data_IF_515842465665
#
_entry.id   IF_515842465665
#
_cell.length_a   1.000
_cell.length_b   1.000
_cell.length_c   1.000
_cell.angle_alpha   90.00
_cell.angle_beta   90.00
_cell.angle_gamma   90.00
#
_symmetry.space_group_name_H-M   'P 1'
#
loop_
_entity.id
_entity.type
_entity.pdbx_description
1 polymer ?
#
# COMPACT_ATOMS: atom_id res chain seq x y z
N UNK A 1 -2.43 -24.58 -0.05
CA UNK A 1 -1.74 -24.56 -1.84
C UNK A 1 -2.20 -24.93 -3.25
N UNK A 2 -2.77 -24.11 -3.58
CA UNK A 2 -2.96 -24.62 -5.14
C UNK A 2 -1.66 -25.07 -5.99
N UNK A 3 -1.27 -26.06 -5.97
CA UNK A 3 -0.56 -26.36 -7.22
C UNK A 3 -0.70 -25.73 -8.01
N UNK A 4 0.59 -24.82 -7.98
CA UNK A 4 0.91 -24.08 -9.56
C UNK A 4 0.58 -24.78 -10.74
N UNK A 5 -0.54 -24.59 -11.04
CA UNK A 5 -0.39 -24.79 -12.58
C UNK A 5 0.25 -24.25 -13.33
N UNK A 6 1.03 -24.94 -13.97
CA UNK A 6 1.89 -24.34 -15.04
C UNK A 6 1.35 -22.96 -15.04
N UNK A 7 2.25 -21.88 -14.81
CA UNK A 7 1.56 -20.14 -15.16
C UNK A 7 1.85 -20.44 -16.84
N UNK A 8 0.62 -20.18 -17.26
CA UNK A 8 0.83 -19.73 -19.06
C UNK A 8 1.20 -18.39 -18.95
N UNK A 9 2.42 -18.25 -19.52
CA UNK A 9 3.17 -17.10 -19.36
C UNK A 9 3.40 -15.86 -21.01
N UNK A 10 2.69 -17.10 -21.82
CA UNK A 10 2.57 -16.53 -23.12
C UNK A 10 0.81 -15.69 -23.32
N UNK A 11 0.23 -16.03 -22.26
CA UNK A 11 -1.51 -15.29 -22.37
C UNK A 11 -0.63 -14.16 -21.83
N UNK A 12 -0.96 -12.77 -22.43
CA UNK A 12 -0.68 -11.90 -22.18
C UNK A 12 -2.08 -10.34 -22.29
N UNK A 13 -2.74 -11.22 -23.16
CA UNK A 13 -4.32 -10.47 -23.04
C UNK A 13 -5.47 -10.94 -21.93
N UNK A 14 -6.00 -9.83 -21.32
CA UNK A 14 -6.81 -10.82 -20.39
C UNK A 14 -7.97 -9.80 -20.25
N UNK A 15 -9.35 -10.11 -20.56
CA UNK A 15 -10.01 -9.45 -20.34
C UNK A 15 -10.50 -8.80 -18.90
N UNK A 16 -11.78 -8.02 -18.92
CA UNK A 16 -12.23 -7.47 -17.61
C UNK A 16 -13.11 -8.48 -16.52
N UNK A 17 -13.58 -9.33 -17.50
CA UNK A 17 -14.11 -10.22 -16.69
C UNK A 17 -12.62 -10.97 -15.74
N UNK A 18 -12.07 -11.93 -16.69
CA UNK A 18 -11.16 -12.31 -15.93
C UNK A 18 -10.23 -11.51 -14.79
N UNK A 19 -9.85 -10.23 -15.32
CA UNK A 19 -9.10 -9.39 -14.02
C UNK A 19 -9.94 -9.12 -12.69
N UNK A 20 -11.15 -9.37 -12.83
CA UNK A 20 -12.41 -9.33 -12.07
C UNK A 20 -12.79 -10.50 -10.99
N UNK A 21 -12.25 -11.30 -11.66
CA UNK A 21 -12.62 -13.34 -11.11
C UNK A 21 -12.09 -13.68 -9.78
N UNK A 22 -12.95 -13.32 -8.91
CA UNK A 22 -12.48 -13.88 -7.76
C UNK A 22 -12.46 -16.12 -8.04
N UNK A 23 -11.96 -16.36 -6.73
CA UNK A 23 -11.96 -18.22 -6.99
C UNK A 23 -13.44 -18.46 -5.88
N UNK A 24 -14.00 -19.91 -6.50
CA UNK A 24 -14.76 -20.21 -5.44
C UNK A 24 -14.41 -20.58 -4.11
N UNK A 25 -14.94 -19.87 -3.06
CA UNK A 25 -14.32 -20.35 -1.84
C UNK A 25 -15.55 -21.48 -1.02
N UNK A 26 -15.30 -21.83 -0.32
CA UNK A 26 -16.07 -23.04 0.34
C UNK A 26 -16.96 -22.33 1.22
N UNK A 27 -16.42 -21.11 2.30
CA UNK A 27 -16.68 -20.06 3.39
C UNK A 27 -16.17 -18.71 3.06
N UNK A 28 -16.90 -18.10 3.05
CA UNK A 28 -16.89 -16.45 2.72
C UNK A 28 -15.85 -16.12 3.91
N UNK A 29 -14.66 -14.98 4.37
CA UNK A 29 -14.50 -14.23 5.44
C UNK A 29 -15.16 -13.51 6.00
N UNK A 30 -15.45 -13.50 6.61
CA UNK A 30 -16.47 -12.76 8.04
C UNK A 30 -15.84 -11.91 8.75
N UNK A 31 -15.66 -10.47 9.06
CA UNK A 31 -15.20 -9.64 10.02
C UNK A 31 -15.88 -8.53 10.25
N UNK A 32 -16.36 -8.88 11.75
CA UNK A 32 -17.35 -8.07 12.69
C UNK A 32 -18.84 -8.37 12.39
N UNK A 33 -19.43 -9.32 11.87
CA UNK A 33 -20.68 -9.76 10.98
C UNK A 33 -20.70 -8.88 9.40
N UNK A 34 -19.53 -8.65 8.94
CA UNK A 34 -19.17 -7.97 7.28
C UNK A 34 -18.62 -8.97 6.34
N UNK A 35 -19.28 -9.25 5.97
CA UNK A 35 -18.67 -10.27 4.81
C UNK A 35 -17.03 -9.60 3.84
N UNK A 36 -16.38 -9.67 3.84
CA UNK A 36 -15.02 -9.33 3.37
C UNK A 36 -14.90 -10.17 2.41
N UNK A 37 -14.24 -9.42 1.07
CA UNK A 37 -13.17 -10.46 0.09
C UNK A 37 -12.91 -11.31 0.13
N UNK A 38 -12.28 -12.10 -0.58
CA UNK A 38 -11.42 -13.33 -0.04
C UNK A 38 -12.40 -14.38 0.40
N UNK A 39 -11.76 -15.49 1.00
CA UNK A 39 -12.96 -16.57 1.27
C UNK A 39 -11.65 -17.90 1.69
N UNK A 40 -12.31 -19.12 2.40
CA UNK A 40 -11.50 -20.04 2.65
C UNK A 40 -11.91 -21.63 1.78
N UNK A 41 -10.65 -22.32 0.97
CA UNK A 41 -10.83 -23.16 0.65
C UNK A 41 -12.01 -24.34 1.48
N UNK A 42 -12.13 -25.60 1.23
CA UNK A 42 -12.46 -26.63 1.62
C UNK A 42 -11.31 -27.32 2.65
N UNK A 43 -10.14 -26.88 2.84
CA UNK A 43 -8.67 -27.37 4.00
C UNK A 43 -9.21 -25.99 4.97
N UNK A 44 -9.98 -24.93 4.50
CA UNK A 44 -9.88 -24.05 5.58
C UNK A 44 -8.38 -23.21 5.27
N UNK A 45 -8.12 -23.10 3.94
CA UNK A 45 -6.67 -22.32 3.65
C UNK A 45 -7.26 -20.92 3.22
N UNK A 46 -7.02 -19.51 3.35
CA UNK A 46 -7.47 -18.30 2.76
C UNK A 46 -6.89 -18.04 2.03
N UNK A 47 -7.82 -17.68 0.91
CA UNK A 47 -7.60 -17.43 -0.74
C UNK A 47 -8.13 -15.65 -1.41
N UNK A 48 -7.05 -15.40 -1.74
CA UNK A 48 -7.08 -13.81 -1.94
C UNK A 48 -8.03 -13.43 -2.50
N UNK A 49 -8.94 -12.83 -3.09
CA UNK A 49 -9.69 -12.24 -3.98
C UNK A 49 -9.17 -11.71 -5.20
N UNK A 50 -9.84 -11.86 -6.26
CA UNK A 50 -9.62 -11.78 -8.00
C UNK A 50 -7.27 -11.88 -8.35
N UNK A 51 -7.25 -13.45 -8.09
CA UNK A 51 -5.91 -13.86 -7.87
C UNK A 51 -5.80 -14.42 -9.38
N UNK A 52 -6.99 -15.21 -9.41
CA UNK A 52 -7.23 -16.45 -10.56
C UNK A 52 -6.19 -16.17 -11.83
N UNK A 53 -6.57 -14.78 -12.24
CA UNK A 53 -5.95 -14.74 -13.87
C UNK A 53 -5.17 -13.52 -13.46
N UNK A 54 -5.29 -12.26 -11.92
CA UNK A 54 -4.09 -11.06 -11.77
C UNK A 54 -3.11 -11.24 -11.98
N UNK A 55 -2.65 -12.52 -10.77
CA UNK A 55 -1.26 -13.27 -10.61
C UNK A 55 -0.59 -13.79 -11.78
N UNK A 56 -1.10 -14.84 -12.55
CA UNK A 56 -0.51 -14.92 -13.63
C UNK A 56 0.01 -13.93 -14.76
N UNK A 57 -1.15 -13.09 -15.04
CA UNK A 57 -0.98 -11.99 -15.98
C UNK A 57 -0.08 -11.11 -15.35
N UNK A 58 0.02 -10.95 -14.37
CA UNK A 58 1.22 -9.96 -13.48
C UNK A 58 2.27 -10.93 -14.18
N UNK A 59 2.68 -12.42 -13.77
CA UNK A 59 4.16 -12.71 -14.12
C UNK A 59 4.30 -13.06 -15.49
N UNK A 60 3.36 -13.35 -16.34
CA UNK A 60 3.42 -13.24 -17.53
C UNK A 60 4.28 -11.76 -18.25
N UNK A 61 3.31 -10.55 -17.84
CA UNK A 61 4.11 -9.36 -18.33
C UNK A 61 5.17 -8.87 -17.75
N UNK A 62 5.98 -9.06 -16.63
CA UNK A 62 7.09 -9.40 -16.11
C UNK A 62 8.01 -9.91 -16.68
N UNK A 63 8.03 -11.43 -17.04
CA UNK A 63 8.49 -12.16 -18.00
C UNK A 63 8.70 -11.88 -19.39
N UNK A 64 7.41 -10.57 -19.63
CA UNK A 64 8.16 -10.21 -21.53
C UNK A 64 8.86 -9.03 -20.97
N UNK A 65 8.64 -8.59 -20.26
CA UNK A 65 9.66 -7.24 -19.49
C UNK A 65 11.37 -7.67 -19.91
N UNK A 66 10.85 -8.66 -18.50
CA UNK A 66 12.72 -9.34 -18.36
C UNK A 66 13.47 -9.80 -19.77
N UNK A 67 12.57 -10.80 -20.72
CA UNK A 67 12.94 -11.32 -21.89
C UNK A 67 13.55 -9.89 -23.15
N UNK A 68 12.70 -8.54 -22.44
CA UNK A 68 13.13 -7.62 -23.45
C UNK A 68 14.51 -7.20 -23.20
N UNK A 69 15.44 -7.41 -21.86
CA UNK A 69 16.13 -6.78 -21.21
C UNK A 69 15.73 -5.70 -20.26
N UNK A 70 14.74 -5.72 -19.74
CA UNK A 70 14.60 -4.40 -18.74
C UNK A 70 14.12 -4.92 -17.40
N UNK A 71 14.71 -3.87 -16.33
CA UNK A 71 14.66 -4.60 -14.58
C UNK A 71 12.99 -4.48 -14.16
N UNK A 72 12.52 -4.82 -13.58
CA UNK A 72 11.93 -4.69 -12.41
C UNK A 72 12.19 -3.32 -11.50
N UNK A 73 10.99 -2.37 -11.21
CA UNK A 73 11.70 -1.43 -10.45
C UNK A 73 11.74 -1.70 -8.93
N UNK A 74 12.72 -1.50 -8.47
CA UNK A 74 12.53 -2.12 -7.18
C UNK A 74 13.31 -1.10 -5.57
N UNK A 75 12.52 -0.80 -4.66
CA UNK A 75 12.48 -0.22 -3.68
C UNK A 75 13.57 -0.66 -2.29
N UNK A 76 14.75 -0.08 -2.16
CA UNK A 76 15.55 -0.88 -1.04
C UNK A 76 14.34 -0.70 0.29
N UNK A 77 14.99 -1.70 0.85
CA UNK A 77 14.60 -2.07 2.17
C UNK A 77 15.15 -1.03 3.13
N UNK A 78 15.54 -0.26 3.05
CA UNK A 78 16.60 0.47 3.66
C UNK A 78 15.76 1.50 3.89
N UNK A 79 15.28 2.14 2.55
CA UNK A 79 14.88 3.32 2.55
C UNK A 79 13.05 3.23 3.67
N UNK A 80 12.86 2.30 4.11
CA UNK A 80 11.53 2.05 4.80
C UNK A 80 11.82 2.56 6.19
N UNK A 81 11.68 3.57 6.77
CA UNK A 81 11.45 3.95 8.69
C UNK A 81 11.23 2.92 9.21
N UNK A 82 11.41 2.36 9.86
CA UNK A 82 10.77 1.43 11.08
C UNK A 82 9.68 1.76 11.54
N UNK A 83 8.44 1.51 11.83
CA UNK A 83 7.21 1.70 12.69
C UNK A 83 7.18 2.52 13.72
N UNK A 84 6.72 3.60 14.43
CA UNK A 84 6.56 4.17 15.93
C UNK A 84 5.13 4.39 15.60
N UNK A 85 4.78 4.55 16.85
CA UNK A 85 5.21 3.13 17.81
C UNK A 85 6.13 2.01 17.78
N UNK A 86 7.04 1.33 18.27
CA UNK A 86 7.53 0.16 17.28
C UNK A 86 6.83 -1.09 18.27
N UNK A 87 6.73 -2.07 17.87
CA UNK A 87 5.74 -3.50 18.31
C UNK A 87 6.18 -3.57 20.09
N UNK A 88 7.65 -3.24 20.44
CA UNK A 88 7.49 -3.41 21.92
C UNK A 88 7.31 -2.07 22.95
N UNK A 89 7.25 -1.43 21.90
CA UNK A 89 6.62 0.15 22.39
C UNK A 89 5.14 0.37 22.46
N UNK A 90 4.65 -0.57 21.60
CA UNK A 90 3.04 -0.48 21.23
C UNK A 90 2.32 -1.38 22.55
N UNK A 91 3.08 -2.38 22.96
CA UNK A 91 3.01 -3.56 23.94
C UNK A 91 2.86 -2.61 24.99
N UNK A 92 3.70 -2.27 25.31
CA UNK A 92 4.04 -1.92 26.49
C UNK A 92 3.19 -0.62 26.94
N UNK A 93 2.46 0.35 26.01
CA UNK A 93 1.54 1.13 26.48
C UNK A 93 0.58 0.19 26.28
N UNK A 94 -0.02 -0.75 26.15
CA UNK A 94 -0.98 -1.45 25.89
C UNK A 94 -1.45 -2.51 27.32
N UNK A 95 0.19 -3.02 27.93
CA UNK A 95 -0.01 -3.59 29.28
C UNK A 95 -0.39 -2.12 30.25
N UNK A 96 -0.06 -0.98 30.10
CA UNK A 96 -0.49 -0.13 31.22
C UNK A 96 -1.65 0.71 30.94
N UNK A 97 -2.49 0.04 29.74
CA UNK A 97 -4.11 0.57 29.52
C UNK A 97 -4.12 1.58 29.08
N UNK A 98 -2.73 1.81 28.34
CA UNK A 98 -2.89 3.08 27.58
C UNK A 98 -3.31 3.14 25.88
N UNK A 99 -4.43 2.66 25.76
CA UNK A 99 -4.91 2.50 24.90
C UNK A 99 -5.27 3.39 23.21
N UNK A 100 -5.70 4.44 24.02
CA UNK A 100 -6.07 5.51 22.75
C UNK A 100 -5.01 5.61 21.66
N UNK A 101 -3.89 5.60 21.73
CA UNK A 101 -2.49 6.02 20.70
C UNK A 101 -3.02 4.85 19.56
N UNK A 102 -2.89 3.51 20.04
CA UNK A 102 -3.09 2.04 19.24
C UNK A 102 -4.47 2.04 18.24
N UNK A 103 -4.81 2.57 19.15
CA UNK A 103 -6.43 2.84 19.02
C UNK A 103 -6.67 3.64 17.53
N UNK A 104 -5.79 4.96 17.54
CA UNK A 104 -5.58 5.71 16.68
C UNK A 104 -4.88 5.39 15.52
N UNK A 105 -3.35 4.21 15.64
CA UNK A 105 -2.59 4.27 14.82
C UNK A 105 -3.76 3.36 13.70
N UNK A 106 -4.27 1.91 14.60
CA UNK A 106 -4.96 1.11 13.90
C UNK A 106 -6.14 1.59 13.01
N UNK A 107 -6.94 2.91 13.41
CA UNK A 107 -7.88 3.12 12.56
C UNK A 107 -7.21 4.44 11.51
N UNK A 108 -5.81 4.80 11.48
CA UNK A 108 -5.65 5.61 10.71
C UNK A 108 -4.75 4.52 9.19
N UNK A 109 -4.88 3.51 9.30
CA UNK A 109 -4.30 2.40 8.93
C UNK A 109 -5.57 2.12 7.93
N UNK A 110 -6.55 1.34 9.05
CA UNK A 110 -7.59 1.43 7.99
C UNK A 110 -8.09 2.39 7.15
N UNK A 111 -7.70 3.83 7.54
CA UNK A 111 -8.83 4.79 6.90
C UNK A 111 -7.81 5.07 5.47
N UNK A 112 -6.27 5.03 5.65
CA UNK A 112 -5.45 4.77 4.49
C UNK A 112 -5.26 4.11 3.65
N UNK A 113 -5.53 2.32 3.41
CA UNK A 113 -5.90 1.72 3.46
C UNK A 113 -7.03 1.80 2.27
N UNK A 114 -8.34 1.79 3.26
CA UNK A 114 -9.31 2.67 1.97
C UNK A 114 -9.53 3.46 1.05
N UNK A 115 -8.46 4.64 1.43
CA UNK A 115 -7.88 5.32 0.33
C UNK A 115 -7.51 5.00 -0.98
N UNK A 116 -6.68 4.27 -1.11
CA UNK A 116 -6.20 2.89 -2.47
C UNK A 116 -7.29 3.09 -3.08
N UNK A 117 -8.59 2.92 -2.48
CA UNK A 117 -9.70 2.60 -3.53
C UNK A 117 -9.79 4.02 -4.75
N UNK A 118 -9.04 5.36 -4.61
CA UNK A 118 -8.78 6.66 -5.46
C UNK A 118 -8.58 5.47 -6.84
N UNK A 119 -7.51 4.75 -6.95
CA UNK A 119 -6.75 4.29 -8.16
C UNK A 119 -8.13 4.47 -9.14
N UNK A 120 -8.98 3.82 -8.70
CA UNK A 120 -10.27 3.58 -9.65
C UNK A 120 -10.48 4.93 -10.42
N UNK A 121 -10.56 5.90 -9.89
CA UNK A 121 -10.87 7.48 -10.08
C UNK A 121 -9.39 8.07 -11.51
N UNK A 122 -8.38 7.54 -11.61
CA UNK A 122 -7.50 7.56 -12.47
C UNK A 122 -7.84 7.61 -13.98
N UNK A 123 -7.37 8.91 -14.50
CA UNK A 123 -8.31 9.03 -16.07
C UNK A 123 -7.08 8.02 -17.08
N UNK A 124 -6.83 7.06 -17.37
CA UNK A 124 -5.95 6.53 -18.01
C UNK A 124 -6.26 7.65 -19.36
N UNK A 125 -5.23 8.10 -20.15
CA UNK A 125 -5.15 8.26 -21.28
C UNK A 125 -4.91 7.56 -22.55
N UNK A 126 -5.37 8.04 -23.57
CA UNK A 126 -4.63 7.08 -24.75
C UNK A 126 -3.55 7.10 -24.84
N UNK A 127 -3.01 5.44 -24.45
CA UNK A 127 -1.52 5.28 -23.48
C UNK A 127 -0.75 5.48 -25.34
N UNK A 128 -1.21 4.83 -26.31
CA UNK A 128 -1.09 4.14 -27.73
C UNK A 128 -0.66 5.80 -28.62
N UNK A 129 -1.12 6.52 -28.39
CA UNK A 129 -1.30 7.92 -29.24
C UNK A 129 -0.03 8.76 -27.87
N UNK A 130 0.54 8.51 -26.71
CA UNK A 130 1.27 8.92 -26.14
C UNK A 130 2.41 8.63 -25.59
N UNK A 131 2.51 7.52 -25.94
CA UNK A 131 3.90 6.33 -26.32
C UNK A 131 4.54 6.23 -27.33
N UNK A 132 5.66 6.02 -27.62
CA UNK A 132 6.36 5.83 -29.06
C UNK A 132 6.14 4.28 -29.28
N UNK A 133 6.54 3.29 -28.83
CA UNK A 133 6.41 1.74 -28.48
C UNK A 133 5.08 1.38 -28.15
N UNK A 134 4.80 0.22 -28.63
CA UNK A 134 3.47 -0.63 -28.94
C UNK A 134 3.39 -1.19 -27.09
N UNK A 135 2.01 -1.24 -26.68
CA UNK A 135 1.63 -1.76 -25.38
C UNK A 135 1.24 -3.18 -25.81
N UNK A 136 0.78 -3.27 -26.43
CA UNK A 136 -0.36 -4.40 -27.02
C UNK A 136 0.28 -5.65 -25.65
N UNK A 137 -0.52 -6.53 -24.99
CA UNK A 137 0.19 -7.35 -24.52
C UNK A 137 1.17 -6.94 -23.06
N UNK A 138 0.57 -5.97 -22.66
CA UNK A 138 1.63 -5.25 -21.54
C UNK A 138 0.32 -5.23 -20.08
N UNK A 139 0.44 -4.77 -19.28
CA UNK A 139 0.18 -4.36 -18.10
C UNK A 139 -1.04 -2.83 -18.36
N UNK A 140 0.13 -2.07 -18.97
CA UNK A 140 -0.46 -1.05 -19.87
C UNK A 140 -1.46 -0.69 -20.42
N UNK A 141 -1.87 -1.65 -20.98
CA UNK A 141 -2.91 -2.10 -21.73
C UNK A 141 -4.67 -2.53 -20.85
N UNK A 142 -3.74 -2.76 -19.80
CA UNK A 142 -5.24 -3.83 -18.42
C UNK A 142 -5.60 -2.58 -17.81
N UNK A 143 -4.52 -1.18 -17.28
CA UNK A 143 -4.64 -0.56 -16.38
C UNK A 143 -6.49 -0.24 -16.08
N UNK A 144 -7.45 0.29 -17.39
CA UNK A 144 -8.75 0.83 -17.22
C UNK A 144 -9.31 -0.33 -17.17
N UNK A 145 -8.69 -1.87 -17.80
CA UNK A 145 -9.80 -2.88 -18.00
C UNK A 145 -9.49 -3.77 -17.17
N UNK A 146 -9.12 -3.12 -15.39
CA UNK A 146 -9.56 -4.27 -14.83
C UNK A 146 -8.60 -3.94 -13.18
N UNK A 147 -7.46 -3.82 -14.15
CA UNK A 147 -6.26 -3.61 -13.15
C UNK A 147 -6.49 -2.57 -11.71
N UNK A 148 -6.97 -1.36 -11.86
CA UNK A 148 -7.13 -0.37 -11.32
C UNK A 148 -8.41 -0.81 -10.59
N UNK A 149 -9.39 -1.17 -11.54
CA UNK A 149 -11.00 -1.41 -10.51
C UNK A 149 -10.70 -2.79 -9.35
N UNK A 150 -9.71 -3.97 -10.08
CA UNK A 150 -9.45 -5.03 -8.80
C UNK A 150 -9.08 -4.08 -7.92
N UNK A 151 -7.92 -3.89 -7.88
CA UNK A 151 -7.02 -2.77 -7.08
C UNK A 151 -8.05 -2.02 -5.76
N UNK A 152 -9.12 -1.47 -6.40
CA UNK A 152 -10.08 -0.71 -5.85
C UNK A 152 -10.87 -1.22 -5.00
N UNK A 153 -11.33 -2.35 -5.46
CA UNK A 153 -12.25 -3.12 -4.57
C UNK A 153 -12.10 -3.65 -3.78
N UNK A 154 -10.46 -4.32 -3.66
CA UNK A 154 -10.01 -4.91 -2.33
C UNK A 154 -9.93 -3.96 -1.33
N UNK A 155 -9.41 -2.83 -1.66
CA UNK A 155 -9.03 -1.56 -1.05
C UNK A 155 -10.60 -1.28 -0.02
N UNK A 156 -11.66 -1.12 -0.72
CA UNK A 156 -12.83 -0.32 -0.39
C UNK A 156 -14.11 -1.36 0.03
N UNK A 157 -14.16 -2.39 -0.52
CA UNK A 157 -14.82 -3.26 -0.63
C UNK A 157 -15.94 -2.92 -2.23
N UNK A 158 -16.72 -4.05 -2.20
CA UNK A 158 -17.37 -4.06 -3.74
C UNK A 158 -19.22 -4.45 -3.34
N UNK A 159 -19.81 -3.83 -3.82
CA UNK A 159 -21.55 -4.62 -3.14
C UNK A 159 -21.64 -4.69 -2.30
N UNK A 160 -21.92 -5.81 -1.19
CA UNK A 160 -22.05 -6.26 -0.41
C UNK A 160 -21.13 -6.91 0.52
N UNK A 161 -19.53 -6.79 -0.11
CA UNK A 161 -18.11 -7.25 0.70
C UNK A 161 -17.30 -5.56 0.76
N UNK A 162 -16.90 -6.01 2.07
CA UNK A 162 -16.24 -5.32 2.82
C UNK A 162 -14.60 -5.19 2.29
N UNK A 163 -13.87 -4.39 2.32
CA UNK A 163 -12.58 -4.41 1.83
C UNK A 163 -11.34 -3.75 2.55
N UNK A 164 -10.41 -3.79 2.69
CA UNK A 164 -9.81 -3.62 3.60
C UNK A 164 -9.61 -2.66 4.71
N UNK A 165 -10.31 -1.96 4.56
CA UNK A 165 -10.58 -1.21 5.74
C UNK A 165 -11.61 -1.43 6.49
N UNK A 166 -12.22 -2.07 6.01
CA UNK A 166 -13.13 -3.26 7.05
C UNK A 166 -12.61 -4.48 7.78
N UNK A 167 -11.79 -5.07 7.14
CA UNK A 167 -10.82 -5.78 7.61
C UNK A 167 -9.94 -5.55 9.05
N UNK A 168 -9.13 -4.44 8.63
CA UNK A 168 -8.19 -3.56 9.43
C UNK A 168 -9.25 -3.01 11.06
N UNK A 169 -10.69 -2.73 10.40
CA UNK A 169 -11.04 -2.29 11.63
C UNK A 169 -11.59 -3.49 12.61
N UNK A 170 -12.12 -4.64 11.71
CA UNK A 170 -11.99 -6.00 12.45
C UNK A 170 -11.17 -6.66 13.39
N UNK A 171 -9.99 -6.02 12.67
CA UNK A 171 -8.92 -6.47 13.29
C UNK A 171 -8.34 -6.09 14.59
N UNK A 172 -8.60 -4.26 14.40
CA UNK A 172 -8.55 -3.70 16.09
C UNK A 172 -9.76 -4.15 16.63
N UNK A 173 -11.18 -4.32 16.47
CA UNK A 173 -11.75 -4.29 17.18
C UNK A 173 -12.09 -5.62 17.88
N UNK A 174 -11.71 -6.81 17.30
CA UNK A 174 -10.74 -8.43 17.63
C UNK A 174 -10.08 -8.18 19.00
N UNK A 175 -8.68 -7.82 18.47
CA UNK A 175 -7.70 -7.21 19.79
C UNK A 175 -8.21 -6.17 20.75
N UNK A 176 -8.84 -5.59 20.15
CA UNK A 176 -9.33 -4.07 21.52
C UNK A 176 -10.50 -4.01 21.76
N UNK A 177 -11.68 -5.32 21.49
CA UNK A 177 -12.37 -5.69 22.09
C UNK A 177 -13.81 -4.33 21.82
N UNK A 178 -13.66 -3.92 20.66
CA UNK A 178 -14.52 -3.17 19.68
C UNK A 178 -14.02 -1.67 20.56
N UNK A 179 -13.03 -0.72 20.48
CA UNK A 179 -12.35 0.00 20.97
C UNK A 179 -13.14 1.25 20.83
N UNK A 180 -13.51 2.51 21.37
CA UNK A 180 -13.55 4.04 21.55
C UNK A 180 -13.13 4.43 20.72
N UNK A 181 -13.49 4.78 19.26
CA UNK A 181 -12.47 5.56 18.13
C UNK A 181 -12.27 6.98 18.61
N UNK A 182 -10.89 7.28 18.32
CA UNK A 182 -11.31 8.99 18.47
C UNK A 182 -11.85 9.56 17.76
N UNK A 183 -12.61 10.38 18.01
CA UNK A 183 -13.56 11.31 17.17
C UNK A 183 -12.60 12.40 16.45
N UNK A 184 -11.63 12.53 16.40
CA UNK A 184 -10.58 13.60 15.93
C UNK A 184 -9.69 12.89 14.52
N UNK A 185 -9.70 11.60 14.54
CA UNK A 185 -9.00 11.48 13.53
C UNK A 185 -8.92 10.93 12.16
N UNK A 186 -9.79 11.86 11.69
CA UNK A 186 -10.66 11.98 10.13
C UNK A 186 -10.28 13.20 9.79
N UNK A 187 -10.44 14.32 11.21
CA UNK A 187 -10.53 15.98 10.95
C UNK A 187 -8.63 15.92 10.92
N UNK A 188 -8.16 15.27 11.85
CA UNK A 188 -6.48 15.32 11.46
C UNK A 188 -5.76 15.23 10.24
N UNK A 189 -6.37 14.07 9.58
CA UNK A 189 -6.59 13.44 8.41
C UNK A 189 -6.46 14.26 7.54
N UNK A 190 -7.79 14.35 7.16
CA UNK A 190 -7.99 15.35 6.03
C UNK A 190 -7.46 16.98 6.24
N UNK A 191 -6.97 17.36 7.61
CA UNK A 191 -6.13 18.59 7.73
C UNK A 191 -4.94 18.65 6.92
N UNK A 192 -4.31 17.15 7.15
CA UNK A 192 -2.62 17.15 6.39
C UNK A 192 -2.92 17.63 4.81
N UNK A 193 -3.91 16.39 4.72
CA UNK A 193 -4.85 16.62 3.13
C UNK A 193 -4.23 17.95 2.53
N UNK A 194 -5.18 19.02 2.76
CA UNK A 194 -5.49 20.14 2.49
C UNK A 194 -4.26 21.16 2.77
N UNK A 195 -3.42 20.91 3.56
CA UNK A 195 -1.79 22.06 3.65
C UNK A 195 -0.84 21.48 2.39
N UNK A 196 -1.19 19.89 1.57
CA UNK A 196 -0.82 20.21 0.28
C UNK A 196 -0.95 21.12 -0.85
N UNK A 197 0.14 22.20 -0.70
CA UNK A 197 0.13 22.98 -2.17
C UNK A 197 0.07 22.17 -2.94
N UNK A 198 -0.39 23.72 -4.14
CA UNK A 198 -0.55 23.14 -5.27
C UNK A 198 0.56 23.17 -6.01
N UNK A 199 1.57 21.84 -5.92
CA UNK A 199 3.18 22.00 -6.77
C UNK A 199 2.99 21.75 -8.05
N UNK A 200 3.75 22.66 -8.65
CA UNK A 200 3.94 22.61 -10.08
C UNK A 200 3.99 21.30 -11.03
N UNK A 201 3.71 20.89 -11.97
CA UNK A 201 3.77 19.68 -12.52
C UNK A 201 5.39 19.87 -12.58
N UNK A 202 5.91 18.17 -12.16
CA UNK A 202 7.59 18.06 -12.50
C UNK A 202 7.78 17.64 -14.40
N UNK A 203 6.97 17.44 -15.08
CA UNK A 203 6.83 17.39 -16.18
C UNK A 203 5.85 18.00 -17.00
N UNK A 204 6.02 19.55 -17.58
CA UNK A 204 4.66 20.27 -18.62
C UNK A 204 4.72 20.14 -19.18
N UNK A 205 6.15 19.36 -19.82
CA UNK A 205 6.11 18.95 -21.32
C UNK A 205 4.98 17.40 -21.57
N UNK A 206 4.75 17.05 -20.82
CA UNK A 206 3.40 16.05 -21.29
C UNK A 206 2.53 16.08 -21.07
N UNK A 207 1.82 15.22 -21.54
CA UNK A 207 0.16 15.18 -21.60
C UNK A 207 -0.19 15.19 -19.89
N UNK A 208 -1.50 16.36 -19.65
CA UNK A 208 -1.59 16.38 -18.49
C UNK A 208 -1.98 15.19 -17.41
N UNK A 209 -2.72 14.63 -18.38
CA UNK A 209 -3.66 13.10 -17.83
C UNK A 209 -2.58 12.14 -17.33
N UNK A 210 -1.58 11.60 -18.62
CA UNK A 210 -0.26 11.11 -18.65
C UNK A 210 0.58 10.98 -17.15
N UNK A 211 0.89 12.49 -17.48
CA UNK A 211 1.70 12.97 -16.29
C UNK A 211 1.35 12.35 -14.76
N UNK A 212 -0.46 12.60 -14.65
CA UNK A 212 -1.15 12.60 -13.23
C UNK A 212 -1.48 11.10 -12.70
N UNK A 213 -1.52 10.11 -14.05
CA UNK A 213 -1.51 8.96 -13.50
C UNK A 213 -0.46 8.34 -13.36
N UNK A 214 0.84 8.94 -13.83
CA UNK A 214 2.09 7.85 -13.37
C UNK A 214 2.53 8.71 -12.43
N UNK A 215 2.22 10.07 -11.96
CA UNK A 215 2.19 10.61 -10.55
C UNK A 215 1.17 9.42 -9.38
N UNK A 216 0.12 9.58 -9.83
CA UNK A 216 -1.01 8.88 -8.69
C UNK A 216 -0.45 6.84 -8.72
N UNK A 217 -0.01 6.21 -9.71
CA UNK A 217 0.49 5.07 -9.75
C UNK A 217 1.78 4.89 -8.92
N UNK A 218 2.47 5.48 -9.41
CA UNK A 218 3.72 5.20 -8.61
C UNK A 218 3.55 6.17 -7.24
N UNK A 219 2.80 6.96 -6.55
CA UNK A 219 2.49 7.39 -4.93
C UNK A 219 1.96 6.14 -4.50
N UNK A 220 1.17 5.26 -4.96
CA UNK A 220 0.36 4.10 -4.56
C UNK A 220 1.24 2.78 -4.50
N UNK A 221 2.29 2.75 -5.63
CA UNK A 221 3.04 1.81 -5.34
C UNK A 221 4.12 2.05 -4.13
N UNK A 222 4.62 3.13 -4.27
CA UNK A 222 5.70 3.70 -2.98
C UNK A 222 5.26 3.62 -1.81
N UNK A 223 3.64 4.13 -1.38
CA UNK A 223 2.93 3.85 -0.54
C UNK A 223 2.40 2.46 0.07
N UNK A 224 2.23 1.40 -0.89
CA UNK A 224 2.13 -0.14 -0.38
C UNK A 224 3.17 -0.56 -0.51
N UNK A 225 4.62 -0.55 -0.85
CA UNK A 225 5.75 -1.27 -0.56
C UNK A 225 5.94 -0.53 0.17
N UNK A 226 5.84 0.63 1.44
CA UNK A 226 6.13 0.93 3.07
C UNK A 226 5.27 0.61 3.90
N UNK A 227 3.70 0.34 3.44
CA UNK A 227 2.71 -0.55 4.27
C UNK A 227 3.52 -1.81 4.96
N UNK A 228 3.88 -2.59 4.31
CA UNK A 228 4.80 -3.69 4.47
C UNK A 228 4.99 -3.24 5.88
N UNK A 229 5.98 -2.76 6.61
CA UNK A 229 6.31 -2.44 7.49
C UNK A 229 4.96 -2.33 8.59
N UNK A 230 4.31 -1.79 8.00
CA UNK A 230 2.98 -1.31 9.25
C UNK A 230 2.24 -3.11 9.13
N UNK A 231 1.82 -3.90 8.32
CA UNK A 231 1.74 -5.21 8.46
C UNK A 231 2.53 -5.95 8.81
N UNK A 232 3.73 -6.12 9.26
CA UNK A 232 4.71 -6.69 9.98
C UNK A 232 4.42 -6.09 11.44
N UNK A 233 4.16 -4.96 11.65
CA UNK A 233 3.85 -4.43 13.03
C UNK A 233 2.08 -4.53 13.28
N UNK A 234 1.38 -5.04 12.95
CA UNK A 234 -0.23 -5.09 13.01
C UNK A 234 -0.08 -6.68 13.55
N UNK A 235 0.27 -6.94 12.33
CA UNK A 235 0.32 -8.80 12.47
C UNK A 235 1.02 -9.12 13.98
N UNK A 236 2.41 -8.67 14.37
CA UNK A 236 3.01 -9.26 15.40
C UNK A 236 2.37 -8.35 16.70
N UNK A 237 1.46 -7.61 16.57
CA UNK A 237 1.29 -6.83 17.75
C UNK A 237 -0.32 -7.70 18.26
N UNK A 238 -1.20 -7.29 16.96
CA UNK A 238 -2.60 -7.88 17.43
C UNK A 238 -2.38 -9.62 17.53
N UNK A 239 -1.33 -10.34 17.24
CA UNK A 239 -1.11 -11.88 17.38
C UNK A 239 -0.75 -12.10 18.97
N UNK A 240 -0.14 -10.69 19.38
CA UNK A 240 0.17 -11.32 20.87
C UNK A 240 -0.99 -11.42 21.97
N UNK A 241 -0.88 -12.75 22.98
CA UNK A 241 -1.96 -13.02 23.38
C UNK A 241 -2.09 -12.47 24.75
N UNK A 242 -0.70 -11.47 24.94
CA UNK A 242 -0.74 -10.64 26.24
C UNK A 242 -1.56 -9.48 26.31
N UNK A 243 -1.78 -8.82 24.94
CA UNK A 243 -2.24 -7.25 24.51
C UNK A 243 -3.39 -7.64 24.04
N UNK A 244 -3.86 -8.58 23.17
CA UNK A 244 -4.88 -8.92 22.39
C UNK A 244 -5.35 -9.58 23.05
N UNK A 245 -7.28 -9.42 22.67
CA UNK A 245 -8.41 -10.16 23.40
C UNK A 245 -8.99 -11.24 22.79
N UNK A 246 -8.09 -11.09 21.15
CA UNK A 246 -8.75 -12.51 20.31
C UNK A 246 -7.40 -12.36 19.22
N UNK A 247 -5.96 -12.88 19.99
CA UNK A 247 -4.82 -12.63 19.03
C UNK A 247 -5.07 -13.92 17.67
N UNK A 248 -5.43 -14.76 17.53
CA UNK A 248 -5.64 -15.74 16.40
C UNK A 248 -5.91 -14.65 15.75
N UNK A 249 -7.49 -14.75 15.78
CA UNK A 249 -8.66 -13.81 14.69
C UNK A 249 -7.81 -12.74 14.24
N UNK A 250 -7.37 -11.66 15.30
CA UNK A 250 -6.87 -10.07 15.04
C UNK A 250 -5.95 -10.60 14.16
N UNK A 251 -4.81 -11.45 14.30
CA UNK A 251 -3.65 -11.51 13.61
C UNK A 251 -3.77 -12.16 12.45
N UNK A 252 -4.69 -13.29 12.43
CA UNK A 252 -5.06 -13.50 10.80
C UNK A 252 -5.57 -12.79 9.79
N UNK A 253 -6.62 -11.90 10.10
CA UNK A 253 -6.90 -10.54 9.39
C UNK A 253 -6.08 -10.05 9.11
N UNK A 254 -4.81 -9.44 9.22
CA UNK A 254 -3.78 -8.48 9.35
C UNK A 254 -2.74 -9.77 8.27
N UNK A 255 -2.69 -11.16 8.50
CA UNK A 255 -2.15 -11.85 7.68
C UNK A 255 -2.85 -11.91 6.26
N UNK A 256 -4.33 -12.14 6.13
CA UNK A 256 -5.35 -12.12 5.16
C UNK A 256 -4.91 -10.38 3.79
N UNK A 257 -4.94 -9.47 4.83
CA UNK A 257 -4.59 -8.24 4.23
C UNK A 257 -3.55 -8.31 3.50
N UNK A 258 -2.48 -8.55 4.27
CA UNK A 258 -1.34 -8.36 3.56
C UNK A 258 -0.66 -9.79 2.54
N UNK A 259 -1.69 -10.94 2.26
CA UNK A 259 -1.51 -11.80 1.24
C UNK A 259 -2.24 -11.04 -0.18
N UNK A 260 -3.48 -10.28 0.15
CA UNK A 260 -3.86 -9.41 -1.21
C UNK A 260 -3.33 -8.41 -1.68
N UNK A 261 -2.21 -7.82 -0.66
CA UNK A 261 -1.55 -6.51 -1.17
C UNK A 261 -0.69 -7.29 -2.37
N UNK A 262 0.35 -8.49 -2.29
CA UNK A 262 0.86 -8.51 -2.86
C UNK A 262 0.87 -8.23 -4.78
N UNK A 263 -0.47 -8.61 -5.18
CA UNK A 263 -1.12 -7.85 -6.88
C UNK A 263 -1.10 -6.79 -6.57
N UNK A 264 -1.19 -5.92 -5.80
CA UNK A 264 -1.69 -4.29 -5.78
C UNK A 264 -0.35 -3.54 -6.08
N UNK A 265 0.91 -4.45 -5.79
CA UNK A 265 2.45 -3.76 -5.66
C UNK A 265 3.21 -4.30 -7.01
N UNK A 266 2.56 -5.48 -7.28
CA UNK A 266 3.20 -6.00 -8.70
C UNK A 266 2.60 -5.75 -9.82
N UNK A 267 1.29 -5.58 -9.73
CA UNK A 267 0.88 -4.73 -11.44
C UNK A 267 1.69 -3.32 -11.32
N UNK A 268 1.56 -2.72 -10.16
CA UNK A 268 1.80 -1.36 -10.63
C UNK A 268 3.26 -1.26 -10.59
N UNK A 269 3.91 -2.07 -10.23
CA UNK A 269 5.62 -1.89 -10.19
C UNK A 269 5.88 -2.39 -11.61
N UNK A 270 5.16 -3.51 -12.23
CA UNK A 270 5.41 -4.00 -13.72
C UNK A 270 4.62 -2.47 -14.53
N UNK A 271 3.60 -2.32 -14.30
CA UNK A 271 3.06 -1.21 -15.25
C UNK A 271 3.98 0.32 -15.88
N UNK A 272 4.60 0.16 -13.78
CA UNK A 272 5.88 1.54 -13.94
C UNK A 272 6.94 1.25 -14.50
N UNK A 273 7.21 0.06 -14.64
CA UNK A 273 8.58 -0.23 -15.21
C UNK A 273 8.66 -0.78 -16.59
N UNK A 274 7.02 -0.68 -17.47
CA UNK A 274 7.05 -1.00 -18.72
C UNK A 274 7.30 0.47 -19.09
N UNK A 275 6.80 1.51 -18.27
CA UNK A 275 6.46 2.93 -18.99
C UNK A 275 8.50 3.57 -18.91
N UNK A 276 9.42 2.48 -17.88
CA UNK A 276 10.37 2.94 -17.34
C UNK A 276 11.23 2.88 -18.94
N UNK A 277 10.74 1.63 -19.40
CA UNK A 277 11.27 0.90 -20.48
C UNK A 277 11.41 1.74 -22.01
N UNK A 278 9.81 2.50 -22.08
CA UNK A 278 9.52 3.07 -22.86
C UNK A 278 10.10 4.48 -23.12
N UNK A 279 9.52 5.05 -24.28
CA UNK A 279 9.89 6.75 -25.05
C UNK A 279 8.62 7.32 -24.76
N UNK A 280 8.28 8.50 -24.26
CA UNK A 280 7.15 9.03 -24.00
C UNK A 280 7.23 10.53 -25.05
N UNK A 281 5.69 10.52 -25.79
CA UNK A 281 5.89 11.90 -26.80
C UNK A 281 5.74 13.16 -26.18
N UNK A 282 5.83 14.36 -26.06
CA UNK A 282 5.79 15.39 -25.56
C UNK A 282 4.92 16.33 -26.38
N UNK A 283 4.30 17.37 -25.57
CA UNK A 283 3.38 18.29 -26.30
C UNK A 283 3.91 19.28 -27.60
N UNK A 284 4.97 19.25 -27.43
CA UNK A 284 5.52 19.98 -28.54
C UNK A 284 6.10 19.02 -29.76
N UNK A 285 6.21 18.06 -29.75
CA UNK A 285 6.52 16.98 -30.63
C UNK A 285 8.02 16.12 -30.70
N UNK A 286 8.53 16.67 -29.57
CA UNK A 286 10.01 15.54 -28.91
C UNK A 286 9.45 14.53 -28.45
N UNK A 287 10.39 14.12 -27.90
CA UNK A 287 10.24 12.65 -27.30
C UNK A 287 11.13 12.40 -25.69
N UNK A 288 10.94 12.03 -24.75
CA UNK A 288 11.23 12.00 -23.24
C UNK A 288 11.50 10.44 -22.87
N UNK A 289 12.80 10.11 -22.35
CA UNK A 289 12.58 8.83 -21.91
C UNK A 289 11.66 8.62 -20.75
N UNK A 290 10.94 7.39 -20.54
CA UNK A 290 10.20 6.90 -19.39
C UNK A 290 10.96 6.49 -18.13
N UNK A 291 12.28 6.11 -18.61
CA UNK A 291 13.17 5.83 -17.42
C UNK A 291 13.24 7.21 -16.93
N UNK A 292 13.75 8.74 -17.44
CA UNK A 292 13.84 9.61 -16.45
C UNK A 292 12.52 10.70 -15.55
N UNK A 293 11.53 10.19 -16.68
CA UNK A 293 9.88 10.63 -15.65
C UNK A 293 9.35 9.42 -14.42
N UNK A 294 9.60 8.58 -14.47
CA UNK A 294 9.28 7.15 -13.32
C UNK A 294 10.37 7.37 -12.74
N UNK A 295 11.85 7.23 -12.69
CA UNK A 295 12.80 7.07 -11.42
C UNK A 295 12.94 8.78 -10.83
N UNK A 296 12.50 9.56 -11.98
CA UNK A 296 11.79 11.68 -11.00
C UNK A 296 10.93 11.57 -10.36
N UNK A 297 9.72 10.54 -10.28
CA UNK A 297 8.44 10.14 -9.73
C UNK A 297 8.95 9.85 -8.82
N UNK A 298 9.29 8.37 -8.89
CA UNK A 298 9.56 7.61 -7.36
C UNK A 298 11.08 8.33 -6.79
N UNK A 299 11.88 8.99 -7.10
CA UNK A 299 12.91 10.02 -6.34
C UNK A 299 12.36 10.95 -5.45
N UNK A 300 11.16 11.60 -6.19
CA UNK A 300 10.31 12.82 -5.61
C UNK A 300 9.74 12.18 -4.05
N UNK A 301 9.06 11.00 -4.64
CA UNK A 301 8.20 10.55 -3.50
C UNK A 301 9.01 10.32 -2.43
N UNK A 302 9.70 9.03 -2.74
CA UNK A 302 10.72 8.69 -1.46
C UNK A 302 11.15 9.81 -0.98
N UNK A 303 12.04 11.16 -1.38
CA UNK A 303 12.56 11.82 -0.66
C UNK A 303 12.24 12.48 0.51
N UNK A 304 10.56 12.95 -0.24
CA UNK A 304 9.25 13.03 0.69
C UNK A 304 9.30 12.42 1.92
N UNK A 305 9.16 11.18 1.95
CA UNK A 305 9.09 10.19 2.97
C UNK A 305 9.88 9.86 3.98
N UNK A 306 11.65 9.70 3.49
CA UNK A 306 12.27 9.73 4.13
C UNK A 306 12.64 11.05 4.93
N UNK A 307 12.95 11.80 4.64
CA UNK A 307 13.07 13.39 5.14
C UNK A 307 11.88 14.22 6.18
N UNK A 308 11.42 14.85 5.84
CA UNK A 308 10.38 15.58 6.52
C UNK A 308 9.11 14.52 6.90
N UNK A 309 8.06 13.95 6.29
CA UNK A 309 7.50 13.51 6.51
C UNK A 309 7.36 12.57 7.92
N UNK A 310 8.59 11.99 8.06
CA UNK A 310 8.28 10.75 9.02
C UNK A 310 8.92 11.95 10.72
N UNK A 311 10.02 13.20 10.08
CA UNK A 311 10.14 13.92 11.73
C UNK A 311 9.34 14.47 12.31
N UNK A 312 8.22 14.83 11.31
CA UNK A 312 7.01 15.74 11.37
C UNK A 312 5.86 14.80 12.06
N UNK A 313 6.02 13.54 11.45
CA UNK A 313 4.82 12.55 12.07
C UNK A 313 5.27 11.62 13.21
N UNK A 314 6.60 11.39 13.70
CA UNK A 314 7.08 11.12 14.75
C UNK A 314 6.91 12.59 15.75
N UNK A 315 6.89 13.68 15.93
CA UNK A 315 6.66 14.61 16.98
C UNK A 315 4.89 13.98 17.14
N UNK A 316 4.39 14.42 16.09
CA UNK A 316 2.70 14.65 16.43
C UNK A 316 2.52 13.35 16.99
N UNK A 317 2.85 12.03 17.09
CA UNK A 317 2.93 10.97 17.68
C UNK A 317 3.06 10.78 19.42
N UNK A 318 4.57 11.46 19.21
CA UNK A 318 4.77 11.57 20.42
C UNK A 318 4.39 12.64 21.48
N UNK A 319 3.79 13.44 21.23
CA UNK A 319 2.81 14.69 21.47
C UNK A 319 1.66 14.14 22.12
N UNK A 320 0.76 13.78 21.11
CA UNK A 320 -0.01 12.80 21.18
C UNK A 320 -0.31 11.67 22.68
N UNK A 321 0.90 11.01 22.64
CA UNK A 321 1.33 9.85 23.49
C UNK A 321 1.38 10.25 25.01
N UNK A 322 2.23 11.46 24.86
CA UNK A 322 2.40 12.51 26.68
C UNK A 322 1.34 12.47 27.51
N UNK A 323 0.17 13.14 26.24
CA UNK A 323 -1.18 13.31 27.17
C UNK A 323 -1.91 11.89 27.51
N UNK A 324 -1.81 11.12 25.96
CA UNK A 324 -2.41 9.80 26.61
C UNK A 324 -2.22 8.87 28.02
N UNK A 325 -0.67 8.84 28.11
CA UNK A 325 0.12 7.91 29.14
C UNK A 325 -0.60 8.47 30.16
N UNK A 326 -0.91 10.01 30.76
CA UNK A 326 -1.78 10.56 32.09
C UNK A 326 -2.36 9.85 32.49
N UNK A 327 -2.98 8.70 32.08
CA UNK A 327 -3.60 7.37 32.38
C UNK A 327 -3.10 6.60 32.94
N UNK A 328 -1.95 6.31 33.31
CA UNK A 328 -1.28 5.66 33.71
C UNK A 328 -1.29 5.76 35.19
N UNK A 329 -0.45 4.36 35.61
CA UNK A 329 -0.19 4.45 37.39
C UNK A 329 1.36 5.47 37.39
N UNK A 330 2.38 5.50 36.92
CA UNK A 330 3.68 6.03 37.10
C UNK A 330 3.89 6.88 35.22
N UNK A 331 3.17 7.74 34.94
CA UNK A 331 3.25 8.14 33.76
C UNK A 331 4.74 8.74 33.05
N UNK A 332 5.75 8.79 34.58
CA UNK A 332 7.41 9.81 33.76
C UNK A 332 7.86 7.84 33.81
N UNK A 333 7.85 7.24 34.81
CA UNK A 333 8.34 5.75 34.57
C UNK A 333 7.88 4.99 32.96
N UNK A 334 6.77 5.06 32.62
CA UNK A 334 6.20 4.52 31.08
C UNK A 334 6.74 5.35 30.41
N UNK A 335 7.06 6.77 30.36
CA UNK A 335 7.43 7.65 29.18
C UNK A 335 9.51 7.08 29.29
N UNK A 336 10.05 7.36 30.10
CA UNK A 336 11.55 7.13 30.23
C UNK A 336 11.37 5.05 29.58
N UNK A 337 10.80 4.31 30.15
CA UNK A 337 10.81 3.44 29.73
C UNK A 337 10.74 2.97 27.92
N UNK A 338 9.39 3.61 27.33
CA UNK A 338 8.87 3.86 26.58
C UNK A 338 9.82 4.26 25.51
N UNK A 339 10.70 4.99 25.63
CA UNK A 339 11.83 6.12 25.31
C UNK A 339 13.04 5.14 24.93
N UNK A 340 13.31 4.00 25.89
CA UNK A 340 14.27 3.24 25.84
C UNK A 340 14.24 2.35 25.60
N UNK A 341 12.98 1.96 24.82
CA UNK A 341 12.73 0.37 24.06
C UNK A 341 12.91 1.38 22.63
N UNK A 342 13.41 2.65 22.14
CA UNK A 342 13.38 3.35 20.74
C UNK A 342 14.71 2.45 20.28
N UNK A 343 14.23 2.73 18.78
CA UNK A 343 15.30 2.84 18.04
C UNK A 343 15.82 3.78 16.68
N UNK A 344 16.86 3.87 16.57
CA UNK A 344 17.25 4.76 15.94
C UNK A 344 17.46 3.92 14.16
N UNK A 345 16.60 5.08 13.57
CA UNK A 345 17.52 4.93 12.12
C UNK A 345 17.42 6.17 11.38
N UNK A 346 18.91 6.10 10.45
CA UNK A 346 19.01 7.01 9.41
C UNK A 346 18.83 6.60 8.23
N UNK A 347 18.01 7.74 7.36
CA UNK A 347 17.40 7.40 5.91
C UNK A 347 19.08 7.64 5.33
N UNK A 348 18.79 6.34 4.20
CA UNK A 348 19.81 6.36 3.46
C UNK A 348 19.96 7.87 2.86
N UNK A 349 21.53 8.58 1.89
CA UNK A 349 21.63 9.40 1.74
C UNK A 349 20.93 9.33 -0.12
N UNK A 350 20.95 8.09 -0.45
CA UNK A 350 20.44 8.24 -2.12
C UNK A 350 19.37 6.99 -1.82
N UNK A 351 18.29 7.42 -2.66
CA UNK A 351 17.38 6.79 -2.68
C UNK A 351 17.44 5.61 -4.21
N UNK A 352 18.80 5.70 -5.27
CA UNK A 352 18.71 4.70 -5.95
C UNK A 352 18.02 5.21 -7.51
N UNK A 353 17.00 6.14 -7.10
CA UNK A 353 16.50 7.04 -8.65
C UNK A 353 16.82 8.39 -9.01
N UNK A 354 18.16 8.82 -8.91
CA UNK A 354 18.52 9.59 -8.70
C UNK A 354 18.91 10.13 -10.27
N UNK A 355 18.61 11.35 -10.67
CA UNK A 355 18.78 11.79 -11.97
C UNK A 355 20.34 11.28 -12.30
N UNK A 356 21.35 10.69 -13.78
CA UNK A 356 22.53 10.97 -13.74
C UNK A 356 23.02 12.16 -13.51
N UNK A 357 24.42 12.09 -12.97
CA UNK A 357 24.99 13.51 -12.88
C UNK A 357 25.13 14.33 -14.11
N UNK A 358 25.00 15.34 -14.30
CA UNK A 358 25.81 15.91 -15.94
C UNK A 358 26.95 15.87 -16.30
N UNK A 359 27.14 14.82 -17.43
CA UNK A 359 28.20 14.41 -17.75
C UNK A 359 29.00 15.72 -17.81
#
# INVERSE_FOLDING_TARGET
MATMAEVDLEKLVYTRAELLTSGDYAEPLIANGIRCHGGFDADGVYGSPRVIHRTPAVLAWQAQLEQGGHELIGIARALMPPQYPNVEQAKLLLEHGVRDPIVRALTIVSIVEGFGAIIRDVKVPKLDELIVEPIDGSALAHLNQGLFEAHARDESGYREEGGHKQMWEAARDLALETPKIPGDVLMRLMGRRRRAAKAKRPFPQLDEKLERMLQMMAQVMVVEVFAMGTFDWGERLLSDPEVSAEPQAAGDMVRYIRADESPHIEYLRTGLSEIRARTLRTVDGNTISGREVVDRLIHRILKAMTTHRREEQREDVRAGMKDAMQVAAEPTQLLEEFDSLDSSWTPPEKTGFEAPAAA
#
